data_IF_386093871296
#
_entry.id   IF_386093871296
#
_cell.length_a   1.000
_cell.length_b   1.000
_cell.length_c   1.000
_cell.angle_alpha   90.00
_cell.angle_beta   90.00
_cell.angle_gamma   90.00
#
_symmetry.space_group_name_H-M   'P 1'
#
loop_
_entity.id
_entity.type
_entity.pdbx_description
1 polymer ?
#
# COMPACT_ATOMS: atom_id res chain seq x y z
N UNK A 1 9.09 10.28 16.13
CA UNK A 1 7.76 11.03 15.69
C UNK A 1 6.93 9.80 14.71
N UNK A 2 5.94 9.51 15.81
CA UNK A 2 4.39 8.33 15.10
C UNK A 2 4.15 8.58 13.67
N UNK A 3 3.90 7.71 12.57
CA UNK A 3 3.07 8.27 11.49
C UNK A 3 1.66 8.47 11.79
N UNK A 4 0.64 8.93 11.29
CA UNK A 4 -0.59 9.28 10.95
C UNK A 4 -1.53 8.07 10.18
N UNK A 5 -1.08 6.86 11.43
CA UNK A 5 -1.72 5.43 10.45
C UNK A 5 -3.16 5.74 10.24
N UNK A 6 -3.69 6.62 10.61
CA UNK A 6 -5.33 6.79 10.36
C UNK A 6 -5.79 7.32 9.38
N UNK A 7 -4.61 8.63 8.90
CA UNK A 7 -5.02 9.09 7.20
C UNK A 7 -4.76 8.19 6.59
N UNK A 8 -2.98 7.71 6.31
CA UNK A 8 -2.92 7.17 5.76
C UNK A 8 -3.67 5.84 5.30
N UNK A 9 -4.22 5.24 6.47
CA UNK A 9 -5.24 4.06 6.13
C UNK A 9 -6.40 4.21 6.27
N UNK A 10 -6.92 5.64 5.66
CA UNK A 10 -8.37 6.07 5.78
C UNK A 10 -9.14 5.14 4.78
N UNK A 11 -10.25 4.89 4.79
CA UNK A 11 -10.92 3.86 4.28
C UNK A 11 -10.30 2.80 3.63
N UNK A 12 -9.40 2.24 4.49
CA UNK A 12 -8.25 0.68 4.11
C UNK A 12 -9.89 -0.47 3.71
N UNK A 13 -10.86 -0.91 4.10
CA UNK A 13 -11.67 -1.69 3.69
C UNK A 13 -12.65 -1.65 2.58
N UNK A 14 -12.69 -0.49 2.27
CA UNK A 14 -13.22 0.10 1.13
C UNK A 14 -12.08 -0.14 -0.55
N UNK A 15 -11.01 0.45 -0.25
CA UNK A 15 -10.26 0.89 -1.37
C UNK A 15 -9.53 -0.37 -1.88
N UNK A 16 -9.18 -1.23 -0.18
CA UNK A 16 -8.82 -2.52 -0.80
C UNK A 16 -9.62 -2.96 -1.51
N UNK A 17 -11.01 -3.07 -1.91
CA UNK A 17 -11.94 -3.61 -2.87
C UNK A 17 -11.90 -3.09 -4.04
N UNK A 18 -10.82 -2.35 -5.28
CA UNK A 18 -10.76 -1.92 -6.56
C UNK A 18 -10.65 -2.76 -7.73
N UNK A 19 -12.13 -3.09 -8.21
CA UNK A 19 -12.12 -3.19 -9.56
C UNK A 19 -12.13 -3.43 -10.79
N UNK A 20 -12.11 -1.77 -10.83
CA UNK A 20 -11.96 -1.26 -12.13
C UNK A 20 -10.89 0.02 -12.44
N UNK A 21 -10.46 0.15 -13.73
CA UNK A 21 -9.16 1.08 -13.74
C UNK A 21 -9.68 2.52 -13.58
N UNK A 22 -10.65 3.42 -13.77
CA UNK A 22 -11.20 4.54 -13.34
C UNK A 22 -11.39 4.52 -11.65
N UNK A 23 -11.58 3.46 -11.32
CA UNK A 23 -11.24 3.35 -9.28
C UNK A 23 -10.12 3.54 -9.51
N UNK A 24 -9.62 2.56 -9.60
CA UNK A 24 -8.03 2.77 -9.23
C UNK A 24 -7.30 3.90 -9.48
N UNK A 25 -7.31 4.88 -10.50
CA UNK A 25 -6.71 5.68 -11.23
C UNK A 25 -7.55 6.88 -10.68
N UNK A 26 -8.44 6.98 -10.35
CA UNK A 26 -8.78 8.05 -9.39
C UNK A 26 -8.77 8.15 -7.33
N UNK A 27 -8.43 7.12 -7.13
CA UNK A 27 -8.27 6.58 -5.41
C UNK A 27 -6.43 6.62 -5.31
N UNK A 28 -6.11 6.17 -6.55
CA UNK A 28 -4.55 6.23 -6.31
C UNK A 28 -4.13 7.97 -6.34
N UNK A 29 -4.77 8.56 -7.62
CA UNK A 29 -3.98 10.37 -7.47
C UNK A 29 -4.75 10.87 -6.03
N UNK A 30 -6.04 10.91 -5.77
CA UNK A 30 -6.36 11.18 -4.23
C UNK A 30 -5.39 10.46 -3.18
N UNK A 31 -5.06 9.43 -3.30
CA UNK A 31 -4.00 8.85 -2.33
C UNK A 31 -2.70 9.98 -1.81
N UNK A 32 -2.32 10.35 -3.49
CA UNK A 32 -0.84 10.57 -3.71
C UNK A 32 -1.17 12.51 -3.39
N UNK A 33 -2.17 13.19 -3.51
CA UNK A 33 -2.35 14.62 -3.18
C UNK A 33 -3.06 14.52 -1.18
N UNK A 34 -3.65 13.50 -0.87
CA UNK A 34 -4.02 13.57 0.54
C UNK A 34 -3.22 12.92 1.62
N UNK A 35 -2.40 12.02 1.24
CA UNK A 35 -2.21 10.87 2.17
C UNK A 35 -0.78 10.87 1.83
N UNK A 36 0.23 10.91 0.59
CA UNK A 36 1.60 10.33 0.09
C UNK A 36 2.43 11.38 1.56
N UNK A 37 2.12 12.49 1.52
CA UNK A 37 2.92 13.46 2.47
C UNK A 37 2.90 12.64 3.78
N UNK A 38 2.44 11.75 4.02
CA UNK A 38 2.32 11.38 5.65
C UNK A 38 3.44 10.34 5.61
N UNK A 39 3.92 9.64 4.56
CA UNK A 39 5.38 9.42 4.39
C UNK A 39 6.45 9.30 4.49
N UNK A 40 6.36 10.98 4.06
CA UNK A 40 7.68 11.67 3.83
C UNK A 40 8.74 11.14 4.61
N UNK A 41 8.91 11.09 6.44
CA UNK A 41 9.23 10.30 7.06
C UNK A 41 10.23 9.24 6.78
N UNK A 42 9.22 8.28 5.82
CA UNK A 42 9.60 7.01 5.95
C UNK A 42 10.60 6.87 4.40
N UNK A 43 9.78 7.83 3.96
CA UNK A 43 10.85 7.67 1.97
C UNK A 43 12.25 8.76 1.93
N UNK A 44 12.08 9.59 2.90
CA UNK A 44 13.37 10.34 3.10
C UNK A 44 14.42 10.28 3.74
N UNK A 45 14.26 8.96 4.82
CA UNK A 45 14.85 8.68 5.73
C UNK A 45 16.22 8.21 5.04
N UNK A 46 17.50 8.42 6.43
CA UNK A 46 18.52 8.25 5.66
C UNK A 46 18.96 6.61 6.58
N UNK A 47 17.71 6.13 7.03
CA UNK A 47 17.85 4.49 7.30
C UNK A 47 16.15 4.41 7.75
N UNK A 48 16.10 4.16 6.16
CA UNK A 48 14.07 3.50 6.04
C UNK A 48 14.49 2.13 6.18
N UNK A 49 15.44 1.41 6.73
CA UNK A 49 15.05 0.25 7.66
C UNK A 49 14.40 0.46 9.10
N UNK A 50 14.94 1.74 9.70
CA UNK A 50 15.00 2.06 11.18
C UNK A 50 13.46 2.39 11.23
N UNK A 51 13.04 3.34 10.13
CA UNK A 51 11.78 4.08 9.90
C UNK A 51 10.30 3.44 9.56
N UNK A 52 10.65 2.23 8.49
CA UNK A 52 10.14 1.26 8.16
C UNK A 52 9.78 0.56 9.16
N UNK A 53 10.19 0.19 10.05
CA UNK A 53 10.02 -0.72 11.74
C UNK A 53 9.27 0.22 12.40
N UNK A 54 9.28 1.59 12.71
CA UNK A 54 8.63 2.89 13.55
C UNK A 54 6.93 2.18 12.62
N UNK A 55 7.09 2.42 11.29
CA UNK A 55 5.76 2.64 10.76
C UNK A 55 5.04 1.68 10.88
N UNK A 56 5.99 0.18 10.80
CA UNK A 56 5.58 -0.80 10.80
C UNK A 56 4.26 -1.47 12.23
N UNK A 57 5.38 -0.82 13.36
CA UNK A 57 4.73 -0.69 14.74
C UNK A 57 3.68 0.08 15.01
N UNK A 58 3.37 1.46 14.26
CA UNK A 58 2.52 2.08 14.62
C UNK A 58 1.25 1.53 13.96
N UNK A 59 1.21 0.83 13.02
CA UNK A 59 0.51 0.26 11.68
C UNK A 59 -0.31 -0.96 12.87
N UNK A 60 0.77 -1.96 13.07
CA UNK A 60 0.42 -2.90 14.30
C UNK A 60 -0.78 -2.18 15.80
N UNK A 61 0.00 -1.27 15.88
CA UNK A 61 -0.69 -0.46 17.59
C UNK A 61 -2.19 -0.05 17.09
N UNK A 62 -2.18 0.40 15.85
CA UNK A 62 -3.47 1.35 15.23
C UNK A 62 -4.46 -0.33 14.80
N UNK A 63 -4.02 -0.83 14.33
CA UNK A 63 -4.99 -2.23 14.10
C UNK A 63 -5.30 -3.73 15.17
N UNK A 64 -3.90 -3.28 15.64
CA UNK A 64 -4.30 -4.96 16.78
C UNK A 64 -5.69 -4.97 17.48
N UNK A 65 -5.89 -6.02 17.32
CA UNK A 65 -7.54 -6.88 18.85
C UNK A 65 -7.23 -7.57 19.52
N UNK A 66 -6.94 -7.19 20.78
CA UNK A 66 -6.77 -8.67 21.32
C UNK A 66 -5.16 -9.06 21.06
N UNK A 67 -3.95 -8.11 21.13
CA UNK A 67 -2.78 -8.91 21.09
C UNK A 67 -2.41 -8.59 19.45
N UNK A 68 -3.38 -8.75 18.68
CA UNK A 68 -2.67 -8.94 16.89
C UNK A 68 -3.70 -8.20 16.03
N UNK A 69 -3.40 -7.87 14.81
CA UNK A 69 -3.61 -7.75 14.03
C UNK A 69 -4.70 -9.14 13.27
N UNK A 70 -6.22 -8.77 12.84
CA UNK A 70 -7.09 -9.74 12.08
C UNK A 70 -7.12 -10.09 11.23
N UNK A 71 -6.76 -11.42 10.47
CA UNK A 71 -6.79 -11.87 9.43
C UNK A 71 -7.08 -11.01 8.14
N UNK A 72 -8.64 -10.51 8.47
CA UNK A 72 -9.13 -9.53 7.86
C UNK A 72 -8.76 -8.26 6.79
N UNK A 73 -8.16 -7.68 8.51
CA UNK A 73 -7.85 -6.45 8.73
C UNK A 73 -6.74 -6.19 7.91
N UNK A 74 -5.67 -7.60 8.53
CA UNK A 74 -4.13 -7.60 7.75
C UNK A 74 -4.52 -7.73 6.06
N UNK A 75 -5.46 -7.91 5.82
CA UNK A 75 -5.49 -8.47 4.34
C UNK A 75 -6.10 -7.01 3.70
N UNK A 76 -6.66 -6.53 4.00
CA UNK A 76 -7.01 -5.12 3.67
C UNK A 76 -5.79 -4.07 3.52
N UNK A 77 -4.98 -4.34 4.89
CA UNK A 77 -3.71 -3.71 5.36
C UNK A 77 -2.67 -4.38 3.58
N UNK A 78 -2.52 -5.39 3.41
CA UNK A 78 -1.81 -5.62 2.36
C UNK A 78 -2.31 -5.35 1.16
N UNK A 79 -3.95 -5.40 0.62
CA UNK A 79 -4.10 -4.88 -0.21
C UNK A 79 -3.78 -3.46 -0.63
N UNK A 80 -3.81 -2.77 0.46
CA UNK A 80 -3.77 -1.05 0.14
C UNK A 80 -2.20 -0.92 0.08
N UNK A 81 -1.19 -1.25 0.83
CA UNK A 81 0.32 -1.15 0.69
C UNK A 81 0.19 -1.95 -0.86
N UNK A 82 -0.33 -2.73 -1.61
CA UNK A 82 0.29 -3.36 -2.81
C UNK A 82 -0.22 -2.12 -4.02
N UNK A 83 -1.42 -1.54 -3.68
CA UNK A 83 -2.53 -0.51 -4.52
C UNK A 83 -1.98 0.69 -4.80
N UNK A 84 -1.67 1.16 -3.20
CA UNK A 84 -1.82 2.85 -3.05
C UNK A 84 -0.38 3.23 -2.95
N UNK A 85 0.57 2.60 -1.90
CA UNK A 85 1.51 2.91 -1.55
C UNK A 85 3.24 2.51 -2.16
N UNK A 86 2.71 1.09 -1.83
CA UNK A 86 4.21 1.12 -3.11
C UNK A 86 3.60 1.36 -4.62
N UNK A 87 2.88 1.47 -5.38
CA UNK A 87 3.34 2.11 -6.35
C UNK A 87 3.48 3.58 -6.32
N UNK A 88 2.85 4.23 -5.84
CA UNK A 88 3.15 5.70 -5.26
C UNK A 88 4.33 5.69 -4.70
N UNK A 89 5.08 5.07 -4.24
CA UNK A 89 6.83 5.31 -4.06
C UNK A 89 7.56 4.92 -5.15
N UNK A 90 7.31 4.23 -5.80
CA UNK A 90 7.79 3.92 -7.46
C UNK A 90 7.62 4.98 -8.47
N UNK A 91 6.86 5.40 -8.05
CA UNK A 91 6.67 6.65 -9.16
C UNK A 91 7.27 7.88 -9.00
N UNK A 92 7.13 8.36 -7.47
CA UNK A 92 7.71 9.40 -6.84
C UNK A 92 9.37 9.58 -6.56
N UNK A 93 9.58 8.62 -6.10
CA UNK A 93 11.03 8.84 -5.56
C UNK A 93 12.11 7.47 -6.21
N UNK A 94 13.22 8.79 -6.67
CA UNK A 94 14.40 8.39 -7.60
C UNK A 94 14.65 6.96 -6.93
N UNK A 95 14.81 6.64 -5.50
CA UNK A 95 14.97 5.45 -5.43
C UNK A 95 14.16 4.53 -4.73
N UNK A 96 12.66 4.62 -5.37
CA UNK A 96 11.47 4.05 -5.31
C UNK A 96 11.67 2.14 -4.78
N UNK A 97 12.36 1.70 -5.97
CA UNK A 97 12.41 0.42 -6.03
C UNK A 97 12.86 0.04 -4.67
N UNK A 98 14.22 0.38 -4.43
CA UNK A 98 15.13 0.24 -2.73
C UNK A 98 14.27 0.33 -1.77
N UNK A 99 13.73 1.45 -1.76
CA UNK A 99 12.76 1.69 -0.63
C UNK A 99 11.90 0.88 -0.48
N UNK A 100 11.20 0.55 -1.67
CA UNK A 100 9.78 -0.31 -1.60
C UNK A 100 10.15 -1.87 -0.89
N UNK A 101 11.82 -2.19 -2.02
CA UNK A 101 12.18 -3.47 -0.84
C UNK A 101 12.14 -3.70 0.51
N UNK A 102 12.91 -2.66 0.87
CA UNK A 102 12.76 -2.12 2.61
C UNK A 102 11.74 -2.42 2.96
N UNK A 103 10.84 -2.00 2.43
CA UNK A 103 9.24 -1.60 3.67
C UNK A 103 8.99 -3.00 3.20
N UNK A 104 8.71 -3.61 2.08
CA UNK A 104 8.25 -4.82 2.03
C UNK A 104 8.72 -5.93 2.59
N UNK A 105 10.31 -6.11 3.10
CA UNK A 105 10.89 -7.11 3.75
C UNK A 105 10.54 -6.31 5.41
N UNK A 106 10.42 -5.63 5.64
CA UNK A 106 10.18 -5.17 6.97
C UNK A 106 8.61 -5.27 7.56
N UNK A 107 7.89 -5.09 6.30
CA UNK A 107 6.60 -5.55 6.63
C UNK A 107 6.14 -6.96 6.79
N UNK A 108 6.38 -7.66 5.81
CA UNK A 108 6.04 -8.67 6.04
C UNK A 108 7.37 -9.68 7.11
N UNK A 109 8.32 -9.37 7.75
CA UNK A 109 8.83 -9.77 9.20
C UNK A 109 7.85 -9.43 9.91
N UNK A 110 6.91 -8.17 10.12
CA UNK A 110 6.31 -7.67 11.48
C UNK A 110 4.96 -8.44 11.12
N UNK A 111 4.13 -8.47 9.98
CA UNK A 111 2.93 -9.14 10.07
C UNK A 111 3.00 -10.53 9.67
N UNK A 112 3.88 -11.30 9.34
CA UNK A 112 4.28 -12.17 8.66
C UNK A 112 3.38 -13.14 7.86
N UNK A 113 3.47 -12.06 7.09
CA UNK A 113 3.00 -12.18 5.31
C UNK A 113 3.66 -12.35 4.31
N UNK A 114 3.31 -12.32 3.12
CA UNK A 114 4.55 -12.50 2.20
C UNK A 114 3.96 -11.56 1.11
N UNK A 115 3.94 -10.42 0.68
CA UNK A 115 3.39 -9.75 0.15
C UNK A 115 4.45 -8.65 -0.95
N UNK A 116 4.38 -9.17 -2.13
CA UNK A 116 5.44 -8.30 -2.89
C UNK A 116 4.95 -6.98 -3.98
N UNK A 117 5.64 -6.06 -4.24
CA UNK A 117 4.84 -5.14 -5.21
C UNK A 117 4.94 -5.08 -7.04
N UNK A 118 4.58 -3.90 -7.32
CA UNK A 118 4.57 -3.72 -8.59
C UNK A 118 4.20 -2.42 -8.90
N UNK A 119 4.57 -1.62 -10.01
CA UNK A 119 4.22 -0.55 -10.36
C UNK A 119 2.74 0.35 -10.72
N UNK A 120 2.34 1.11 -11.00
CA UNK A 120 0.95 1.69 -11.18
C UNK A 120 0.62 1.02 -12.69
N UNK A 121 1.22 0.82 -13.79
CA UNK A 121 0.81 0.91 -14.96
C UNK A 121 0.77 -0.54 -14.62
N UNK A 122 1.32 -1.77 -14.61
CA UNK A 122 1.28 -3.06 -14.48
C UNK A 122 -0.49 -3.27 -13.38
N UNK A 123 -0.09 -2.63 -12.84
CA UNK A 123 -1.57 -2.74 -11.58
C UNK A 123 -2.83 -2.45 -12.04
N UNK A 124 -3.23 -1.68 -13.05
CA UNK A 124 -3.62 -0.87 -13.67
C UNK A 124 -4.27 -1.38 -14.90
N UNK A 125 -3.04 -2.07 -15.81
CA UNK A 125 -3.59 -3.37 -16.61
C UNK A 125 -4.52 -4.21 -16.46
N UNK A 126 -4.17 -4.83 -14.97
CA UNK A 126 -3.91 -6.13 -14.29
C UNK A 126 -5.71 -5.96 -14.22
N UNK A 127 -6.30 -4.67 -13.90
CA UNK A 127 -8.01 -4.89 -13.72
C UNK A 127 -8.28 -5.21 -15.40
N UNK A 128 -9.71 -5.88 -14.97
CA UNK A 128 -10.13 -6.52 -15.97
C UNK A 128 -11.07 -5.34 -16.74
N UNK A 129 -11.15 -4.84 -18.22
CA UNK A 129 -11.96 -4.43 -18.32
C UNK A 129 -13.20 -5.28 -19.24
N UNK A 130 -14.31 -5.33 -18.22
CA UNK A 130 -15.35 -6.24 -18.93
C UNK A 130 -16.67 -4.98 -19.83
N UNK A 131 -16.54 -5.79 -21.01
CA UNK A 131 -17.66 -5.37 -21.78
C UNK A 131 -18.65 -6.28 -21.47
N UNK A 132 -19.76 -5.91 -21.70
CA UNK A 132 -20.93 -6.98 -21.27
C UNK A 132 -20.75 -8.42 -20.87
N UNK A 133 -19.67 -7.94 -19.85
CA UNK A 133 -19.59 -8.89 -19.12
C UNK A 133 -18.43 -10.05 -19.28
N UNK A 134 -17.99 -10.11 -20.06
CA UNK A 134 -17.01 -10.55 -20.79
C UNK A 134 -15.40 -9.63 -20.11
N UNK A 135 -14.63 -10.35 -19.44
CA UNK A 135 -13.34 -9.92 -19.71
C UNK A 135 -12.46 -9.82 -20.58
N UNK A 136 -12.09 -8.54 -21.26
CA UNK A 136 -11.08 -8.36 -22.43
C UNK A 136 -9.78 -8.13 -21.79
N UNK A 137 -8.90 -8.98 -22.17
CA UNK A 137 -7.19 -8.95 -21.70
C UNK A 137 -6.64 -10.60 -22.25
N UNK A 138 -5.49 -10.46 -22.43
CA UNK A 138 -4.78 -11.52 -23.63
C UNK A 138 -5.22 -12.65 -22.71
N UNK A 139 -5.10 -13.77 -23.76
CA UNK A 139 -4.73 -15.27 -23.40
C UNK A 139 -2.90 -15.23 -23.73
#
# INVERSE_FOLDING_TARGET
>A
MGYNVEKIFEDVAYLSKVHSKNDYDSHTNKFKEDRYSELDGLVHATDVAAEAKVFCEDVFVAFKKFGKVRGADLMNLNYFMIYYVFPTILSEEEKGAEICDTIRDVWNERFKCNINYTDFETLKEGFQTKIFGIPIGKN
#
